data_IF_188351001232
#
_entry.id   IF_188351001232
#
_cell.length_a   1.000
_cell.length_b   1.000
_cell.length_c   1.000
_cell.angle_alpha   90.00
_cell.angle_beta   90.00
_cell.angle_gamma   90.00
#
_symmetry.space_group_name_H-M   'P 1'
#
loop_
_entity.id
_entity.type
_entity.pdbx_description
1 polymer ?
#
# COMPACT_ATOMS: atom_id res chain seq x y z
N UNK A 1 10.43 18.10 -9.90
CA UNK A 1 9.73 18.11 -8.21
C UNK A 1 8.56 16.77 -7.97
N UNK A 2 7.71 16.66 -8.78
CA UNK A 2 6.11 15.88 -9.01
C UNK A 2 6.88 14.34 -8.92
N UNK A 3 8.29 14.08 -10.23
CA UNK A 3 8.63 12.71 -10.00
C UNK A 3 9.16 11.95 -9.21
N UNK A 4 10.03 13.34 -8.29
CA UNK A 4 10.69 13.38 -6.54
C UNK A 4 10.10 12.72 -5.99
N UNK A 5 8.57 13.05 -5.58
CA UNK A 5 7.89 12.82 -4.70
C UNK A 5 7.00 11.81 -5.40
N UNK A 6 6.75 11.41 -6.16
CA UNK A 6 6.51 9.39 -6.92
C UNK A 6 7.49 8.38 -6.38
N UNK A 7 8.88 8.93 -6.65
CA UNK A 7 9.91 8.07 -6.10
C UNK A 7 10.26 7.76 -4.80
N UNK A 8 10.09 9.00 -4.24
CA UNK A 8 9.73 8.92 -2.49
C UNK A 8 8.58 8.09 -2.20
N UNK A 9 6.99 8.11 -2.86
CA UNK A 9 6.27 7.39 -2.42
C UNK A 9 6.28 5.72 -2.67
N UNK A 10 7.07 5.62 -4.12
CA UNK A 10 7.43 4.28 -4.57
C UNK A 10 8.45 3.43 -3.87
N UNK A 11 9.47 4.21 -3.49
CA UNK A 11 10.36 3.42 -2.09
C UNK A 11 10.18 3.31 -0.72
N UNK A 12 9.12 4.68 -0.34
CA UNK A 12 8.77 4.11 0.74
C UNK A 12 7.14 2.84 1.13
N UNK A 13 6.93 2.67 0.24
CA UNK A 13 5.56 1.68 -0.53
C UNK A 13 6.75 0.01 -0.21
N UNK A 14 7.48 0.28 -1.35
CA UNK A 14 8.75 -1.43 -1.24
C UNK A 14 9.01 -1.30 -0.12
N UNK A 15 9.63 -0.49 0.59
CA UNK A 15 10.32 -0.60 2.28
C UNK A 15 9.03 -1.33 2.77
N UNK A 16 7.67 -0.70 2.90
CA UNK A 16 6.61 -0.64 4.25
C UNK A 16 6.24 -2.02 3.70
N UNK A 17 5.53 -2.66 2.16
CA UNK A 17 5.69 -4.07 2.12
C UNK A 17 6.72 -4.99 2.57
N UNK A 18 7.78 -4.69 2.34
CA UNK A 18 8.88 -5.84 2.69
C UNK A 18 9.25 -6.07 4.62
N UNK A 19 8.96 -4.70 4.87
CA UNK A 19 8.78 -4.51 6.80
C UNK A 19 7.47 -5.43 6.84
N UNK A 20 6.42 -5.37 6.20
CA UNK A 20 5.17 -5.96 6.87
C UNK A 20 5.39 -7.57 6.09
N UNK A 21 6.04 -8.13 5.38
CA UNK A 21 5.91 -9.37 5.08
C UNK A 21 7.08 -9.88 6.04
N UNK A 22 8.20 -9.35 6.52
CA UNK A 22 8.85 -9.49 7.51
C UNK A 22 8.37 -9.92 8.86
N UNK A 23 7.60 -9.19 9.11
CA UNK A 23 7.46 -8.95 10.67
C UNK A 23 5.81 -9.81 10.96
N UNK A 24 4.73 -10.27 9.79
CA UNK A 24 4.39 -11.24 9.92
C UNK A 24 4.20 -12.44 10.05
N UNK A 25 5.81 -12.76 8.68
CA UNK A 25 6.67 -13.96 8.35
C UNK A 25 5.33 -15.19 8.19
N UNK A 26 3.79 -14.65 7.20
CA UNK A 26 2.47 -15.31 7.07
C UNK A 26 2.19 -16.46 8.06
N UNK A 27 2.31 -15.85 9.91
CA UNK A 27 2.07 -16.18 10.73
C UNK A 27 0.74 -16.00 11.58
N UNK A 28 0.27 -14.73 10.82
CA UNK A 28 -0.92 -13.97 10.86
C UNK A 28 -2.55 -14.33 10.34
N UNK A 29 -2.83 -15.53 10.94
CA UNK A 29 -4.28 -16.11 10.05
C UNK A 29 -5.26 -14.50 10.18
N UNK A 30 -5.53 -14.76 8.29
CA UNK A 30 -5.93 -13.50 7.62
C UNK A 30 -5.34 -12.92 7.23
N UNK A 31 -3.89 -12.89 6.87
CA UNK A 31 -3.11 -11.50 6.62
C UNK A 31 -1.99 -12.33 5.91
N UNK A 32 -1.60 -12.55 4.62
CA UNK A 32 -0.67 -12.28 3.67
C UNK A 32 -0.08 -11.67 3.12
N UNK A 33 0.95 -12.13 2.58
CA UNK A 33 2.38 -11.38 1.76
C UNK A 33 1.37 -10.80 0.92
N UNK A 34 0.43 -11.13 -0.08
CA UNK A 34 -0.36 -10.32 -1.01
C UNK A 34 -1.33 -9.25 -0.39
N UNK A 35 -1.96 -9.67 0.23
CA UNK A 35 -2.96 -9.06 1.22
C UNK A 35 -1.95 -7.57 1.33
N UNK A 36 -0.83 -7.82 2.24
CA UNK A 36 -0.43 -6.48 2.67
C UNK A 36 0.22 -5.90 1.23
N UNK A 37 0.82 -6.71 0.19
CA UNK A 37 1.03 -5.56 -0.61
C UNK A 37 0.19 -4.85 -1.67
N UNK A 38 -0.81 -5.45 -1.53
CA UNK A 38 -2.32 -4.83 -2.78
C UNK A 38 -2.35 -3.89 -1.35
N UNK A 39 -2.49 -3.93 -0.22
CA UNK A 39 -3.20 -2.87 0.77
C UNK A 39 -2.05 -1.37 0.76
N UNK A 40 -0.78 -1.89 0.92
CA UNK A 40 -0.04 -0.70 0.95
C UNK A 40 -0.78 0.13 -0.46
N UNK A 41 0.22 -0.92 -1.47
CA UNK A 41 0.01 -0.19 -3.06
C UNK A 41 -1.24 0.84 -3.17
N UNK A 42 -2.52 0.59 -2.38
CA UNK A 42 -3.61 0.73 -2.04
C UNK A 42 -3.43 2.32 -1.79
N UNK A 43 -2.69 2.09 -0.54
CA UNK A 43 -2.68 3.12 0.32
C UNK A 43 -1.84 4.26 -0.12
N UNK A 44 -0.80 3.99 -0.95
CA UNK A 44 -0.22 4.68 -1.94
C UNK A 44 -0.86 5.50 -2.90
N UNK A 45 -1.70 4.44 -3.40
CA UNK A 45 -2.45 5.49 -4.79
C UNK A 45 -3.73 6.71 -3.92
N UNK A 46 -3.55 6.23 -2.72
CA UNK A 46 -4.79 7.17 -2.16
C UNK A 46 -3.68 8.94 -1.80
N UNK A 47 -2.84 8.26 -1.39
CA UNK A 47 -1.43 9.11 -1.22
C UNK A 47 -1.36 9.97 -2.18
N UNK A 48 -1.03 9.48 -3.38
CA UNK A 48 -1.21 10.80 -4.38
C UNK A 48 -1.97 11.21 -5.44
N UNK A 49 -3.40 10.33 -4.72
CA UNK A 49 -4.26 11.46 -5.36
C UNK A 49 -4.51 12.67 -4.78
N UNK A 50 -4.86 12.13 -3.19
CA UNK A 50 -5.06 13.32 -2.15
C UNK A 50 -3.95 14.78 -2.60
N UNK A 51 -2.50 14.44 -3.29
CA UNK A 51 -1.80 15.72 -3.57
C UNK A 51 -1.87 15.72 -5.18
N UNK A 52 -2.96 15.34 -5.89
CA UNK A 52 -3.12 15.90 -7.48
C UNK A 52 -1.96 14.82 -8.31
N UNK A 53 -1.33 13.61 -8.20
CA UNK A 53 -0.42 13.10 -8.72
C UNK A 53 -1.36 11.97 -8.79
N UNK A 54 -0.92 11.13 -10.48
CA UNK A 54 -1.26 9.79 -10.84
C UNK A 54 -1.14 8.77 -10.15
N UNK A 55 -1.58 8.14 -9.91
CA UNK A 55 -1.94 6.49 -9.64
C UNK A 55 -0.36 5.70 -9.96
N UNK A 56 0.52 5.14 -9.09
CA UNK A 56 1.39 4.10 -9.12
C UNK A 56 1.13 3.05 -9.17
N UNK A 57 0.28 2.32 -9.07
CA UNK A 57 -0.48 0.95 -9.14
C UNK A 57 -1.57 1.06 -9.73
N UNK A 58 -1.82 1.61 -10.89
CA UNK A 58 -3.29 2.04 -11.91
C UNK A 58 -4.15 0.64 -11.65
N UNK A 59 -3.63 -0.73 -11.65
CA UNK A 59 -4.05 -2.40 -11.64
C UNK A 59 -4.93 -2.24 -10.20
N UNK A 60 -4.53 -1.41 -8.76
CA UNK A 60 -5.59 -1.59 -7.25
C UNK A 60 -5.99 -0.41 -7.62
N UNK A 61 -7.61 -1.21 -7.78
CA UNK A 61 -8.79 0.21 -7.53
C UNK A 61 -9.78 -0.15 -6.26
N UNK A 62 -9.82 -0.92 -5.47
CA UNK A 62 -10.46 -1.66 -4.60
C UNK A 62 -9.55 -1.77 -3.46
N UNK A 63 -10.01 -1.02 -1.81
CA UNK A 63 -9.40 -1.63 -0.90
C UNK A 63 -9.58 -3.38 -0.62
N UNK A 64 -8.53 -3.57 -0.27
CA UNK A 64 -8.42 -5.09 -0.40
C UNK A 64 -8.73 -5.44 1.22
N UNK A 65 -8.60 -4.56 1.91
CA UNK A 65 -9.42 -4.80 3.85
C UNK A 65 -10.16 -3.85 4.38
N UNK A 66 -11.47 -3.49 3.64
CA UNK A 66 -12.49 -2.65 3.71
C UNK A 66 -13.08 -2.78 5.03
N UNK A 67 -12.59 -4.55 5.58
CA UNK A 67 -12.59 -4.58 6.97
C UNK A 67 -12.06 -4.23 8.22
N UNK A 68 -10.92 -3.32 7.97
CA UNK A 68 -10.16 -2.73 9.14
C UNK A 68 -11.03 -1.78 8.67
N UNK A 69 -11.34 -0.86 7.95
CA UNK A 69 -12.30 0.47 7.90
C UNK A 69 -13.28 0.22 9.22
N UNK A 70 -13.54 -0.65 9.08
CA UNK A 70 -15.23 -0.98 9.98
C UNK A 70 -14.77 -0.80 11.92
N UNK A 71 -13.15 -1.17 12.14
CA UNK A 71 -13.06 -1.22 13.27
C UNK A 71 -12.11 0.49 13.65
N UNK A 72 -11.87 1.41 12.38
CA UNK A 72 -11.37 2.57 12.69
C UNK A 72 -12.37 3.66 13.50
#
# INVERSE_FOLDING_TARGET
LEAKITDMIRQGTENEIAWGQYITDDKILGLNNVLIERYIKYLANIRLEAIGLPHLYPEIKENPMEWIESFS
#
